data_IF_656266134666
#
_entry.id   IF_656266134666
#
_cell.length_a   1.000
_cell.length_b   1.000
_cell.length_c   1.000
_cell.angle_alpha   90.00
_cell.angle_beta   90.00
_cell.angle_gamma   90.00
#
_symmetry.space_group_name_H-M   'P 1'
#
loop_
_entity.id
_entity.type
_entity.pdbx_description
1 polymer ?
#
# COMPACT_ATOMS: atom_id res chain seq x y z
N UNK A 1 30.59 85.59 20.51
CA UNK A 1 31.53 84.96 19.72
C UNK A 1 31.09 83.40 19.21
N UNK A 2 30.60 83.35 18.27
CA UNK A 2 29.46 81.86 18.35
C UNK A 2 30.09 80.85 17.75
N UNK A 3 30.12 80.01 18.67
CA UNK A 3 31.04 78.66 17.87
C UNK A 3 29.62 77.78 17.51
N UNK A 4 30.49 77.55 15.89
CA UNK A 4 29.54 77.09 15.41
C UNK A 4 29.62 75.39 15.48
N UNK A 5 29.17 74.48 16.57
CA UNK A 5 29.07 72.96 16.29
C UNK A 5 28.41 72.36 15.00
N UNK A 6 28.74 71.76 14.10
CA UNK A 6 28.73 70.70 13.16
C UNK A 6 28.73 69.30 13.68
N UNK A 7 27.70 69.14 13.99
CA UNK A 7 27.21 67.49 14.21
C UNK A 7 27.26 66.84 12.60
N UNK A 8 28.78 66.14 12.21
CA UNK A 8 28.41 65.30 11.35
C UNK A 8 28.04 63.67 11.88
N UNK A 9 27.01 63.46 11.30
CA UNK A 9 26.28 62.41 11.95
C UNK A 9 27.17 61.20 10.68
N UNK A 10 27.59 60.58 10.71
CA UNK A 10 28.12 59.39 9.86
C UNK A 10 27.01 58.15 9.39
N UNK A 11 26.26 58.70 8.19
CA UNK A 11 25.42 57.71 7.84
C UNK A 11 25.96 56.26 7.81
N UNK A 12 25.08 55.52 8.15
CA UNK A 12 25.06 53.82 8.22
C UNK A 12 25.09 53.39 6.26
N UNK A 13 26.45 52.40 6.41
CA UNK A 13 27.42 52.01 5.12
C UNK A 13 25.99 51.43 4.15
N UNK A 14 25.63 52.11 2.98
CA UNK A 14 24.18 51.40 2.36
C UNK A 14 25.19 50.24 1.39
N UNK A 15 26.16 50.06 1.61
CA UNK A 15 26.74 48.80 0.30
C UNK A 15 26.26 47.66 0.96
N UNK A 16 25.50 47.02 1.55
CA UNK A 16 24.89 45.88 1.51
C UNK A 16 23.47 45.69 1.22
N UNK A 17 22.71 47.11 -0.01
CA UNK A 17 21.49 46.82 -0.54
C UNK A 17 21.86 46.48 -2.36
N UNK A 18 22.94 46.33 -2.32
CA UNK A 18 23.22 46.44 -3.78
C UNK A 18 23.71 44.76 -4.36
N UNK A 19 23.73 44.10 -3.49
CA UNK A 19 24.07 42.41 -3.52
C UNK A 19 22.89 41.70 -3.76
N UNK A 20 21.65 42.01 -3.54
CA UNK A 20 20.43 41.55 -4.09
C UNK A 20 19.80 42.38 -5.27
N UNK A 21 20.09 42.27 -6.12
CA UNK A 21 18.67 42.80 -7.23
C UNK A 21 17.66 41.90 -7.21
N UNK A 22 16.40 42.51 -7.11
CA UNK A 22 15.39 42.19 -6.67
C UNK A 22 14.61 41.11 -7.69
N UNK A 23 15.27 41.24 -8.94
CA UNK A 23 14.79 40.25 -10.21
C UNK A 23 15.34 38.70 -9.96
N UNK A 24 16.96 38.43 -9.08
CA UNK A 24 17.25 37.86 -9.24
C UNK A 24 17.00 37.23 -8.17
N UNK A 25 15.99 37.60 -7.31
CA UNK A 25 15.68 37.13 -5.25
C UNK A 25 14.18 36.47 -5.81
N UNK A 26 13.65 37.27 -7.41
CA UNK A 26 12.85 36.49 -7.85
C UNK A 26 12.48 34.97 -8.59
N UNK A 27 14.05 34.92 -9.61
CA UNK A 27 14.47 34.00 -10.08
C UNK A 27 14.83 32.41 -8.93
N UNK A 28 15.51 33.06 -7.96
CA UNK A 28 15.71 32.07 -6.71
C UNK A 28 14.51 31.57 -5.83
N UNK A 29 13.87 32.27 -5.65
CA UNK A 29 12.28 32.26 -5.33
C UNK A 29 11.25 31.28 -6.20
N UNK A 30 11.47 31.29 -7.91
CA UNK A 30 10.85 30.35 -8.60
C UNK A 30 11.78 29.52 -8.38
N UNK A 31 12.77 28.94 -8.71
CA UNK A 31 13.93 28.08 -8.87
C UNK A 31 13.60 27.21 -7.19
N UNK A 32 13.55 27.58 -5.91
CA UNK A 32 13.18 27.08 -5.08
C UNK A 32 11.52 26.48 -5.17
N UNK A 33 10.65 27.02 -6.12
CA UNK A 33 9.35 26.87 -5.95
C UNK A 33 9.31 25.24 -6.81
N UNK A 34 10.21 25.28 -7.74
CA UNK A 34 10.52 24.52 -8.73
C UNK A 34 10.76 22.99 -8.00
N UNK A 35 11.96 23.16 -6.99
CA UNK A 35 12.53 22.25 -6.71
C UNK A 35 11.43 21.52 -5.77
N UNK A 36 10.82 22.00 -4.74
CA UNK A 36 9.91 21.18 -4.10
C UNK A 36 9.01 20.95 -4.68
N UNK A 37 8.29 21.49 -5.72
CA UNK A 37 7.09 20.44 -6.79
C UNK A 37 7.76 19.33 -7.30
N UNK A 38 9.41 19.44 -7.66
CA UNK A 38 9.80 18.77 -8.35
C UNK A 38 9.89 17.34 -7.20
N UNK A 39 9.96 17.46 -5.79
CA UNK A 39 10.70 16.85 -4.81
C UNK A 39 9.34 16.10 -4.52
N UNK A 40 7.92 16.36 -4.64
CA UNK A 40 6.95 16.31 -4.57
C UNK A 40 6.43 15.66 -5.38
N UNK A 41 6.93 15.73 -6.32
CA UNK A 41 6.34 14.74 -7.55
C UNK A 41 6.91 13.28 -7.76
N UNK A 42 8.27 13.51 -7.12
CA UNK A 42 9.25 12.44 -7.00
C UNK A 42 8.66 11.69 -6.42
N UNK A 43 8.55 11.54 -5.00
CA UNK A 43 7.47 10.84 -4.18
C UNK A 43 5.65 10.34 -4.48
N UNK A 44 5.15 11.44 -5.20
CA UNK A 44 4.02 10.59 -5.61
C UNK A 44 4.37 9.67 -6.66
N UNK A 45 5.10 9.40 -7.67
CA UNK A 45 5.76 8.26 -8.58
C UNK A 45 6.61 7.33 -8.24
N UNK A 46 6.60 7.38 -6.63
CA UNK A 46 7.70 6.04 -6.58
C UNK A 46 6.35 5.41 -5.11
N UNK A 47 5.45 5.07 -5.67
CA UNK A 47 4.40 4.35 -4.66
C UNK A 47 4.95 2.51 -5.09
N UNK A 48 6.06 2.57 -4.63
CA UNK A 48 6.83 1.27 -4.74
C UNK A 48 5.93 -0.03 -4.06
N UNK A 49 5.39 -1.07 -5.05
CA UNK A 49 4.50 -1.92 -5.19
C UNK A 49 5.22 -2.88 -4.51
N UNK A 50 6.10 -3.39 -3.83
CA UNK A 50 7.14 -4.51 -3.56
C UNK A 50 6.00 -5.67 -3.64
N UNK A 51 6.44 -6.45 -3.99
CA UNK A 51 6.25 -7.96 -4.43
C UNK A 51 6.63 -8.84 -3.02
N UNK A 52 5.16 -9.53 -2.64
CA UNK A 52 5.57 -10.17 -1.72
C UNK A 52 5.65 -11.51 -2.02
N UNK A 53 6.68 -12.37 -1.48
CA UNK A 53 6.99 -14.00 -2.29
C UNK A 53 6.06 -14.74 -1.09
N UNK A 54 5.30 -15.74 -1.01
CA UNK A 54 4.13 -16.53 -0.94
C UNK A 54 4.14 -17.91 -1.29
N UNK A 55 3.93 -18.82 -0.39
CA UNK A 55 3.68 -20.27 -0.88
C UNK A 55 2.22 -20.95 -0.26
N UNK A 56 1.51 -21.26 -1.22
CA UNK A 56 0.45 -21.83 -1.19
C UNK A 56 0.28 -23.26 -0.82
N UNK A 57 -0.16 -23.53 0.58
CA UNK A 57 -0.40 -24.51 1.27
C UNK A 57 -1.50 -25.28 0.92
N UNK A 58 -1.14 -26.82 1.34
CA UNK A 58 -2.17 -27.32 0.95
C UNK A 58 -2.75 -28.51 2.81
N UNK A 59 -3.85 -28.70 3.06
CA UNK A 59 -4.03 -30.00 3.63
C UNK A 59 -3.54 -29.52 5.04
N UNK A 60 -2.43 -30.63 4.88
CA UNK A 60 -1.82 -30.82 6.25
C UNK A 60 -0.75 -29.29 6.47
N UNK A 61 -0.68 -28.83 5.61
CA UNK A 61 0.36 -27.73 5.76
C UNK A 61 0.05 -26.39 6.50
N UNK A 62 -1.49 -26.43 6.52
CA UNK A 62 -2.55 -25.44 6.90
C UNK A 62 -2.06 -25.53 8.82
N UNK A 63 -1.81 -24.61 9.46
CA UNK A 63 -1.61 -24.46 10.92
C UNK A 63 -3.35 -24.68 11.24
N UNK A 64 -3.50 -25.58 12.22
CA UNK A 64 -4.52 -26.06 12.75
C UNK A 64 -4.97 -24.94 13.57
N UNK A 65 -4.89 -23.99 13.98
CA UNK A 65 -5.21 -22.55 14.47
C UNK A 65 -5.72 -21.80 13.38
N UNK A 66 -5.69 -22.14 12.58
CA UNK A 66 -6.49 -21.74 11.08
C UNK A 66 -8.10 -22.12 10.81
N UNK A 67 -7.79 -23.88 11.29
CA UNK A 67 -9.15 -24.02 11.40
C UNK A 67 -10.57 -23.47 12.35
N UNK A 68 -10.31 -23.02 13.71
CA UNK A 68 -10.95 -22.36 14.29
C UNK A 68 -11.47 -21.33 13.71
N UNK A 69 -10.18 -20.42 12.77
CA UNK A 69 -10.62 -18.87 12.70
C UNK A 69 -11.69 -18.60 11.22
N UNK A 70 -11.29 -19.90 9.71
CA UNK A 70 -11.65 -19.93 8.72
C UNK A 70 -13.41 -20.16 9.11
N UNK A 71 -13.94 -20.86 9.96
CA UNK A 71 -15.60 -20.61 9.85
C UNK A 71 -16.36 -19.41 9.87
N UNK A 72 -15.50 -18.66 10.71
CA UNK A 72 -16.21 -16.95 10.94
C UNK A 72 -16.41 -15.66 10.16
N UNK A 73 -15.53 -16.25 8.45
CA UNK A 73 -15.28 -15.71 7.36
C UNK A 73 -15.37 -16.54 6.42
N UNK A 74 -16.18 -17.80 6.12
CA UNK A 74 -16.42 -18.41 4.36
C UNK A 74 -17.06 -17.89 3.90
N UNK A 75 -17.90 -17.73 4.79
CA UNK A 75 -19.27 -17.04 4.11
C UNK A 75 -19.62 -15.97 3.60
N UNK A 76 -18.13 -15.14 3.25
CA UNK A 76 -18.13 -13.87 2.58
C UNK A 76 -16.69 -13.84 1.95
N UNK A 77 -16.67 -13.52 0.54
CA UNK A 77 -15.65 -13.10 -0.50
C UNK A 77 -14.60 -12.24 0.19
N UNK A 78 -13.75 -12.35 0.50
CA UNK A 78 -12.49 -11.57 1.20
C UNK A 78 -11.03 -11.76 1.26
N UNK A 79 -10.20 -10.84 1.06
CA UNK A 79 -8.56 -12.00 1.91
C UNK A 79 -8.60 -11.32 3.43
N UNK A 80 -7.61 -12.13 3.91
CA UNK A 80 -7.59 -11.78 5.61
C UNK A 80 -5.79 -12.37 5.43
N UNK A 81 -5.39 -11.75 6.42
CA UNK A 81 -3.76 -11.59 7.09
C UNK A 81 -3.93 -12.13 8.58
N UNK A 82 -3.60 -12.90 8.71
CA UNK A 82 -3.09 -13.89 10.31
C UNK A 82 -1.89 -14.50 10.64
N UNK A 83 -1.26 -14.11 11.70
CA UNK A 83 -0.31 -14.46 12.65
C UNK A 83 -0.53 -15.81 13.13
N UNK A 84 0.57 -16.75 12.60
CA UNK A 84 0.01 -18.09 13.49
C UNK A 84 1.41 -18.31 13.71
N UNK A 85 1.98 -18.72 14.70
CA UNK A 85 3.26 -19.21 15.52
C UNK A 85 4.63 -18.49 14.67
N UNK A 86 4.43 -17.00 14.42
CA UNK A 86 5.57 -15.73 14.45
C UNK A 86 5.57 -15.75 12.82
N UNK A 87 4.39 -16.54 11.86
CA UNK A 87 4.70 -16.53 10.47
C UNK A 87 3.02 -15.67 10.22
N UNK A 88 3.23 -15.13 8.87
CA UNK A 88 2.02 -14.61 8.46
C UNK A 88 1.86 -15.59 6.88
N UNK A 89 0.06 -15.53 7.23
CA UNK A 89 -0.79 -16.51 6.40
C UNK A 89 -1.51 -15.72 5.91
N UNK A 90 -1.67 -15.97 4.66
CA UNK A 90 -2.88 -14.69 3.74
C UNK A 90 -4.00 -15.54 3.58
N UNK A 91 -5.24 -15.52 3.62
CA UNK A 91 -6.55 -16.51 3.44
C UNK A 91 -7.14 -15.41 2.83
N UNK A 92 -7.83 -16.35 1.36
CA UNK A 92 -8.66 -15.60 0.58
C UNK A 92 -10.14 -16.67 0.32
N UNK A 93 -10.97 -15.95 0.90
CA UNK A 93 -12.13 -17.05 0.29
C UNK A 93 -13.39 -16.55 -0.59
N UNK A 94 -13.67 -17.32 -1.10
CA UNK A 94 -14.93 -17.07 -2.01
C UNK A 94 -16.47 -17.13 -1.55
N UNK A 95 -16.60 -17.24 -0.08
CA UNK A 95 -18.03 -17.04 0.47
C UNK A 95 -18.57 -18.22 0.25
N UNK A 96 -19.90 -18.80 0.74
CA UNK A 96 -20.76 -19.30 0.16
C UNK A 96 -21.12 -19.57 -1.20
N UNK A 97 -21.08 -21.05 -1.61
CA UNK A 97 -21.34 -21.29 -3.19
C UNK A 97 -22.57 -22.58 -3.06
N UNK A 98 -23.25 -21.91 -4.04
CA UNK A 98 -24.76 -23.24 -3.77
C UNK A 98 -24.24 -24.61 -4.55
N UNK A 99 -23.11 -24.93 -5.23
CA UNK A 99 -22.64 -26.15 -5.74
C UNK A 99 -21.05 -26.04 -5.50
N UNK A 100 -20.51 -26.99 -6.07
CA UNK A 100 -18.76 -27.83 -6.20
C UNK A 100 -18.61 -26.73 -7.82
N UNK A 101 -17.93 -26.88 -8.28
CA UNK A 101 -17.08 -26.44 -9.17
C UNK A 101 -16.39 -24.29 -9.05
N UNK A 102 -16.44 -24.12 -8.17
CA UNK A 102 -15.78 -22.62 -7.77
C UNK A 102 -14.81 -23.04 -7.56
N UNK A 103 -13.78 -22.06 -7.45
CA UNK A 103 -12.54 -22.41 -6.99
C UNK A 103 -11.92 -20.81 -6.61
N UNK A 104 -10.89 -20.58 -6.21
CA UNK A 104 -9.84 -19.92 -5.87
C UNK A 104 -7.89 -19.73 -5.82
N UNK A 105 -7.79 -18.87 -6.20
CA UNK A 105 -6.45 -18.93 -6.48
C UNK A 105 -5.57 -17.64 -6.33
N UNK A 106 -4.50 -17.46 -5.59
CA UNK A 106 -3.48 -16.69 -5.59
C UNK A 106 -2.46 -16.09 -7.10
N UNK A 107 -2.62 -14.83 -7.63
CA UNK A 107 -1.66 -14.83 -8.45
C UNK A 107 -0.55 -14.20 -8.16
N UNK A 108 -0.95 -13.03 -7.15
CA UNK A 108 0.01 -11.96 -6.82
C UNK A 108 -0.06 -11.60 -5.24
N UNK A 109 0.68 -10.94 -4.66
CA UNK A 109 0.12 -10.39 -3.36
C UNK A 109 1.31 -9.26 -3.36
N UNK A 110 1.06 -7.81 -3.62
CA UNK A 110 1.94 -6.51 -3.58
C UNK A 110 1.67 -6.14 -2.09
N UNK A 111 2.47 -5.12 -1.47
CA UNK A 111 3.19 -4.56 -0.51
C UNK A 111 3.02 -2.95 -0.70
N UNK A 112 2.23 -2.61 0.20
CA UNK A 112 2.37 -0.95 -0.26
C UNK A 112 2.22 0.32 0.93
N UNK A 113 2.47 0.80 0.88
CA UNK A 113 2.59 2.69 2.09
C UNK A 113 1.57 3.35 1.68
N UNK A 114 0.63 3.61 2.89
CA UNK A 114 0.18 4.30 2.88
C UNK A 114 0.51 6.07 3.17
N UNK A 115 -0.21 6.82 3.44
CA UNK A 115 0.31 7.70 3.50
C UNK A 115 0.88 8.11 4.92
N UNK A 116 0.62 7.65 5.68
CA UNK A 116 1.19 7.77 7.10
C UNK A 116 2.30 6.47 7.33
N UNK A 117 3.04 6.51 6.31
CA UNK A 117 3.45 4.96 6.09
C UNK A 117 3.50 3.50 6.68
N UNK A 118 2.42 3.56 6.89
CA UNK A 118 1.72 1.97 7.33
C UNK A 118 1.90 1.31 6.30
N UNK A 119 2.14 0.12 5.85
CA UNK A 119 1.93 -1.12 5.06
C UNK A 119 0.95 -1.97 4.62
N UNK A 120 -0.01 -1.44 3.68
CA UNK A 120 -1.05 -2.30 3.37
C UNK A 120 -1.00 -3.48 2.57
N UNK A 121 -1.92 -4.64 2.35
CA UNK A 121 -1.12 -5.57 1.20
C UNK A 121 -2.55 -5.64 0.18
N UNK A 122 -2.15 -5.69 -0.95
CA UNK A 122 -3.24 -5.88 -2.18
C UNK A 122 -3.17 -7.43 -2.57
N UNK A 123 -4.24 -8.01 -1.97
CA UNK A 123 -3.79 -9.49 -2.74
C UNK A 123 -4.74 -9.88 -4.46
N UNK A 124 -4.01 -10.25 -5.39
CA UNK A 124 -4.99 -10.54 -6.29
C UNK A 124 -5.14 -12.01 -6.50
N UNK A 125 -6.51 -12.19 -6.19
CA UNK A 125 -7.05 -13.64 -6.83
C UNK A 125 -8.01 -14.29 -7.34
N UNK A 126 -7.75 -14.91 -8.49
CA UNK A 126 -8.05 -15.33 -9.41
C UNK A 126 -9.38 -16.56 -9.22
N UNK A 127 -10.81 -15.91 -9.43
CA UNK A 127 -11.91 -16.65 -9.14
C UNK A 127 -12.07 -17.41 -10.42
N UNK A 128 -12.30 -19.00 -10.22
CA UNK A 128 -13.00 -19.88 -11.48
C UNK A 128 -14.36 -20.26 -11.00
N UNK A 129 -15.28 -19.73 -11.75
CA UNK A 129 -16.90 -20.56 -11.76
C UNK A 129 -16.95 -21.59 -12.33
N UNK A 130 -17.79 -22.49 -12.24
CA UNK A 130 -18.33 -23.14 -12.71
C UNK A 130 -18.89 -23.06 -14.16
N UNK A 131 -19.02 -23.90 -15.42
CA UNK A 131 -19.27 -23.25 -16.50
C UNK A 131 -21.18 -23.64 -17.04
N UNK A 132 -22.01 -23.54 -17.93
CA UNK A 132 -22.56 -23.58 -17.90
C UNK A 132 -23.14 -24.77 -18.84
N UNK A 133 -23.67 -26.05 -18.03
CA UNK A 133 -23.82 -27.05 -18.09
C UNK A 133 -22.28 -28.59 -17.60
N UNK A 134 -21.66 -27.64 -16.56
CA UNK A 134 -20.86 -28.75 -16.10
C UNK A 134 -21.63 -28.78 -15.01
N UNK A 135 -20.82 -30.80 -14.96
CA UNK A 135 -21.20 -31.40 -14.02
C UNK A 135 -20.81 -31.16 -12.63
N UNK A 136 -21.69 -30.78 -12.05
CA UNK A 136 -21.13 -30.26 -10.44
C UNK A 136 -21.66 -30.96 -8.99
N UNK A 137 -21.35 -30.98 -8.09
CA UNK A 137 -21.68 -31.44 -7.02
C UNK A 137 -23.27 -30.58 -6.43
N UNK A 138 -24.47 -31.22 -6.22
CA UNK A 138 -25.02 -30.44 -5.83
C UNK A 138 -25.10 -30.55 -4.15
N UNK A 139 -23.88 -29.60 -3.54
CA UNK A 139 -24.16 -29.01 -2.10
C UNK A 139 -23.13 -27.66 -2.03
N UNK A 140 -23.94 -26.91 -0.71
CA UNK A 140 -23.24 -25.92 -0.62
C UNK A 140 -21.78 -26.23 -0.44
N UNK A 141 -20.39 -25.08 -1.09
CA UNK A 141 -18.96 -24.83 -0.61
C UNK A 141 -18.56 -23.66 -0.11
N UNK A 142 -17.46 -23.50 0.34
CA UNK A 142 -16.72 -22.99 0.86
C UNK A 142 -15.33 -22.67 0.11
N UNK A 143 -15.25 -21.98 -1.02
CA UNK A 143 -14.18 -22.20 -2.08
C UNK A 143 -12.93 -21.22 -0.87
N UNK A 144 -11.71 -21.53 -0.65
CA UNK A 144 -10.87 -21.27 0.12
C UNK A 144 -9.14 -21.30 -0.31
N UNK A 145 -8.20 -20.09 -0.40
CA UNK A 145 -6.88 -20.62 -0.33
C UNK A 145 -5.85 -19.90 0.46
N UNK A 146 -5.36 -20.74 1.01
CA UNK A 146 -4.47 -20.08 2.41
C UNK A 146 -2.75 -20.34 1.44
N UNK A 147 -2.18 -19.31 1.63
CA UNK A 147 -0.52 -18.85 1.63
C UNK A 147 0.07 -18.60 2.89
N UNK A 148 1.31 -19.38 2.63
CA UNK A 148 2.27 -18.77 4.12
C UNK A 148 3.56 -17.74 2.99
N UNK A 149 3.57 -16.47 3.75
CA UNK A 149 3.97 -15.54 3.21
C UNK A 149 5.61 -15.06 3.53
N UNK A 150 6.73 -14.19 3.11
CA UNK A 150 7.67 -14.16 3.56
C UNK A 150 7.25 -13.03 4.79
N UNK A 151 6.34 -12.21 5.00
CA UNK A 151 6.36 -11.01 5.40
C UNK A 151 6.53 -11.57 7.65
N UNK A 152 7.23 -10.10 7.98
CA UNK A 152 7.72 -10.64 9.22
C UNK A 152 6.56 -9.88 9.93
N UNK A 153 5.72 -8.69 9.83
CA UNK A 153 4.33 -8.12 10.79
C UNK A 153 3.54 -8.38 10.17
N UNK A 154 2.37 -8.12 10.64
CA UNK A 154 0.69 -7.88 9.57
C UNK A 154 0.68 -6.77 9.36
N UNK A 155 0.12 -6.20 8.06
CA UNK A 155 -0.42 -5.61 7.56
C UNK A 155 -1.38 -4.47 8.06
N UNK A 156 -1.20 -3.37 8.60
CA UNK A 156 -2.57 -2.49 8.67
C UNK A 156 -3.80 -2.73 8.22
N UNK A 157 -3.66 -2.89 6.57
CA UNK A 157 -4.99 -2.92 5.96
C UNK A 157 -4.72 -4.46 4.83
N UNK A 158 -5.57 -5.14 4.50
CA UNK A 158 -5.36 -6.02 3.58
C UNK A 158 -6.75 -5.85 2.55
N UNK A 159 -6.56 -5.60 1.03
CA UNK A 159 -7.37 -5.23 0.16
C UNK A 159 -7.57 -6.65 -0.82
N UNK A 160 -8.74 -6.94 -1.08
CA UNK A 160 -8.89 -7.89 -2.18
C UNK A 160 -8.86 -7.47 -3.64
N UNK A 161 -8.30 -7.66 -3.91
CA UNK A 161 -8.41 -7.36 -6.14
C UNK A 161 -8.73 -8.96 -6.94
N UNK A 162 -9.81 -8.81 -7.16
CA UNK A 162 -10.47 -10.56 -7.65
C UNK A 162 -10.36 -9.93 -9.78
N UNK A 163 -10.27 -11.17 -10.25
CA UNK A 163 -10.37 -11.43 -11.82
C UNK A 163 -10.54 -12.59 -11.92
N UNK A 164 -11.52 -12.39 -12.88
CA UNK A 164 -12.86 -13.81 -13.65
C UNK A 164 -11.86 -14.60 -14.27
N UNK A 165 -12.05 -15.73 -14.56
CA UNK A 165 -11.27 -16.46 -15.65
C UNK A 165 -12.64 -16.98 -16.47
N UNK A 166 -12.48 -16.50 -17.56
CA UNK A 166 -13.59 -16.43 -18.42
C UNK A 166 -13.37 -18.06 -19.07
#
# INVERSE_FOLDING_TARGET
MENNMNNNMKKPNDSFKRFFNIKSLMILLVVILVLISGTMAIKHFTNDEEKVEFQVLSGKEIPQKLNEILPRYQTLERALACKVNGEIYVVVTRGEKPTGGYSVDIDKIEKMKDEEDKFKLIVYAKFTDPKPGDVVTQAVTYPYVVAKTNLKELPYRIELKTRYEE
#
